data_IF_092403793915
#
_entry.id   IF_092403793915
#
_cell.length_a   1.000
_cell.length_b   1.000
_cell.length_c   1.000
_cell.angle_alpha   90.00
_cell.angle_beta   90.00
_cell.angle_gamma   90.00
#
_symmetry.space_group_name_H-M   'P 1'
#
loop_
_entity.id
_entity.type
_entity.pdbx_description
1 polymer ?
#
# COMPACT_ATOMS: atom_id res chain seq x y z
N UNK A 1 -0.45 12.68 19.97
CA UNK A 1 -1.72 13.52 19.67
C UNK A 1 -3.21 13.12 19.12
N UNK A 2 -4.19 12.60 19.31
CA UNK A 2 -5.46 11.81 18.63
C UNK A 2 -6.09 12.76 18.20
N UNK A 3 -7.03 12.96 17.59
CA UNK A 3 -8.69 14.00 17.91
C UNK A 3 -8.71 15.21 16.36
N UNK A 4 -7.65 15.86 16.08
CA UNK A 4 -7.57 16.99 15.23
C UNK A 4 -8.14 16.83 13.95
N UNK A 5 -8.63 15.25 13.84
CA UNK A 5 -10.10 15.77 12.43
C UNK A 5 -9.11 15.33 11.25
N UNK A 6 -7.79 14.98 11.24
CA UNK A 6 -6.43 14.83 10.55
C UNK A 6 -7.53 13.85 9.46
N UNK A 7 -7.69 12.79 9.65
CA UNK A 7 -8.29 11.37 8.84
C UNK A 7 -9.24 12.04 8.36
N UNK A 8 -10.05 12.86 9.17
CA UNK A 8 -11.41 13.39 8.36
C UNK A 8 -11.45 14.36 7.44
N UNK A 9 -10.52 15.17 7.64
CA UNK A 9 -10.34 16.31 6.77
C UNK A 9 -9.70 15.53 5.60
N UNK A 10 -8.63 14.50 5.64
CA UNK A 10 -8.18 13.69 4.45
C UNK A 10 -9.17 13.16 3.29
N UNK A 11 -10.23 12.45 4.08
CA UNK A 11 -11.21 11.56 3.17
C UNK A 11 -12.49 12.78 2.75
N UNK A 12 -12.74 13.84 3.81
CA UNK A 12 -13.46 14.96 3.16
C UNK A 12 -12.77 15.20 1.62
N UNK A 13 -11.85 15.68 1.31
CA UNK A 13 -11.06 15.78 0.13
C UNK A 13 -10.99 14.56 -0.83
N UNK A 14 -10.76 13.38 -0.60
CA UNK A 14 -10.74 12.15 -0.91
C UNK A 14 -12.19 12.06 -1.80
N UNK A 15 -13.36 12.29 -0.89
CA UNK A 15 -14.38 12.00 -1.45
C UNK A 15 -15.06 13.01 -2.07
N UNK A 16 -14.52 14.26 -2.36
CA UNK A 16 -14.84 15.47 -3.04
C UNK A 16 -14.73 15.39 -4.48
N UNK A 17 -16.32 16.06 -4.99
CA UNK A 17 -16.90 15.23 -6.79
C UNK A 17 -15.64 16.02 -7.82
N UNK A 18 -14.93 17.38 -7.58
CA UNK A 18 -13.65 17.44 -7.97
C UNK A 18 -12.76 16.83 -7.86
N UNK A 19 -12.18 16.22 -7.06
CA UNK A 19 -10.83 15.28 -6.51
C UNK A 19 -11.32 13.86 -7.34
N UNK A 20 -12.81 13.58 -7.37
CA UNK A 20 -12.91 12.04 -7.93
C UNK A 20 -12.83 12.12 -9.51
N UNK A 21 -13.39 13.55 -10.07
CA UNK A 21 -13.60 13.69 -11.54
C UNK A 21 -11.89 13.81 -11.83
N UNK A 22 -11.08 14.33 -11.22
CA UNK A 22 -10.08 15.04 -11.89
C UNK A 22 -8.33 13.29 -11.64
N UNK A 23 -9.10 12.54 -10.73
CA UNK A 23 -8.07 11.54 -10.04
C UNK A 23 -8.91 10.29 -11.01
N UNK A 24 -8.15 9.56 -12.21
CA UNK A 24 -8.93 8.47 -12.77
C UNK A 24 -8.55 7.08 -11.94
N UNK A 25 -7.83 7.58 -11.03
CA UNK A 25 -7.42 5.78 -10.01
C UNK A 25 -6.77 6.92 -8.74
N UNK A 26 -7.80 6.21 -7.59
CA UNK A 26 -7.44 6.82 -6.25
C UNK A 26 -7.78 5.81 -5.18
N UNK A 27 -6.74 5.42 -4.53
CA UNK A 27 -6.90 4.34 -3.33
C UNK A 27 -7.03 4.55 -1.68
N UNK A 28 -7.74 4.28 -0.97
CA UNK A 28 -7.65 4.42 0.65
C UNK A 28 -7.35 3.77 1.55
N UNK A 29 -6.24 3.27 2.18
CA UNK A 29 -5.49 2.19 2.46
C UNK A 29 -5.46 2.66 4.15
N UNK A 30 -5.98 1.95 4.91
CA UNK A 30 -5.41 2.11 6.13
C UNK A 30 -4.26 0.90 6.77
N UNK A 31 -2.79 1.18 7.36
CA UNK A 31 -2.33 0.48 7.74
C UNK A 31 -1.76 0.45 9.22
N UNK A 32 -1.97 -0.51 9.98
CA UNK A 32 -1.61 -0.80 10.93
C UNK A 32 -0.14 0.21 11.65
N UNK A 33 0.41 -0.14 12.76
CA UNK A 33 1.22 0.30 13.44
C UNK A 33 2.62 -0.57 12.89
N UNK A 34 1.98 -2.30 12.99
CA UNK A 34 2.94 -3.55 12.74
C UNK A 34 2.35 -3.78 11.15
N UNK A 35 2.95 -3.42 10.42
CA UNK A 35 2.61 -3.95 8.57
C UNK A 35 3.68 -4.67 7.65
N UNK A 36 3.34 -5.36 6.97
CA UNK A 36 4.60 -6.00 6.04
C UNK A 36 4.49 -5.09 4.82
N UNK A 37 5.62 -4.60 4.95
CA UNK A 37 5.49 -3.48 3.61
C UNK A 37 5.63 -4.23 2.16
N UNK A 38 6.01 -5.16 1.82
CA UNK A 38 5.87 -6.41 0.79
C UNK A 38 4.43 -6.64 0.45
N UNK A 39 4.08 -6.77 1.30
CA UNK A 39 2.06 -7.22 1.63
C UNK A 39 1.87 -6.40 1.30
N UNK A 40 1.74 -5.06 1.87
CA UNK A 40 1.25 -3.83 1.63
C UNK A 40 1.35 -3.06 0.37
N UNK A 41 2.44 -3.41 -0.41
CA UNK A 41 3.19 -2.83 -1.60
C UNK A 41 2.01 -4.04 -2.76
N UNK A 42 2.24 -5.09 -2.80
CA UNK A 42 1.38 -6.18 -3.30
C UNK A 42 -0.03 -5.54 -3.57
N UNK A 43 -0.46 -5.55 -2.75
CA UNK A 43 -2.03 -5.10 -2.11
C UNK A 43 -2.25 -3.32 -2.55
N UNK A 44 -1.25 -2.82 -2.59
CA UNK A 44 -1.64 -1.14 -3.61
C UNK A 44 -1.52 -1.53 -5.16
N UNK A 45 -0.03 -2.60 -4.98
CA UNK A 45 -0.34 -2.96 -6.97
C UNK A 45 -1.69 -3.75 -7.73
N UNK A 46 -1.91 -4.61 -6.81
CA UNK A 46 -2.90 -5.27 -7.30
C UNK A 46 -4.47 -4.15 -7.11
N UNK A 47 -4.46 -3.43 -6.45
CA UNK A 47 -5.39 -2.58 -6.45
C UNK A 47 -5.50 -1.16 -7.22
N UNK A 48 -4.31 -1.25 -7.76
CA UNK A 48 -4.14 -0.51 -9.03
C UNK A 48 -4.34 -1.45 -10.57
N UNK A 49 -4.74 -2.60 -10.47
CA UNK A 49 -5.32 -3.26 -11.54
C UNK A 49 -3.84 -3.79 -12.08
N UNK A 50 -2.38 -3.62 -11.25
CA UNK A 50 -1.30 -4.25 -12.04
C UNK A 50 -1.34 -5.67 -11.25
N UNK A 51 -0.75 -6.80 -11.64
CA UNK A 51 -0.10 -8.06 -11.28
C UNK A 51 1.16 -7.90 -10.76
N UNK A 52 1.08 -8.14 -9.31
CA UNK A 52 2.44 -8.26 -8.83
C UNK A 52 2.70 -9.11 -9.13
N UNK A 53 3.56 -9.99 -9.95
CA UNK A 53 4.89 -11.15 -10.02
C UNK A 53 5.85 -11.51 -9.23
N UNK A 54 5.61 -10.85 -7.78
CA UNK A 54 6.71 -11.04 -6.88
C UNK A 54 6.97 -12.88 -6.48
N UNK A 55 7.31 -13.45 -6.67
CA UNK A 55 7.74 -14.53 -6.24
C UNK A 55 8.08 -14.39 -4.57
N UNK A 56 6.85 -15.12 -3.87
CA UNK A 56 6.86 -15.63 -2.16
C UNK A 56 7.88 -15.91 -2.20
N UNK A 57 9.26 -15.96 -2.84
CA UNK A 57 10.35 -17.39 -2.11
C UNK A 57 11.55 -16.06 -3.02
N UNK A 58 11.86 -14.81 -1.97
CA UNK A 58 13.12 -14.84 -1.88
C UNK A 58 13.11 -15.37 -0.41
N UNK A 59 14.04 -16.62 -0.67
CA UNK A 59 13.54 -17.78 0.44
C UNK A 59 14.99 -17.41 1.26
N UNK A 60 14.76 -16.86 1.90
CA UNK A 60 15.79 -16.71 3.40
C UNK A 60 16.46 -18.36 3.35
N UNK A 61 16.34 -18.69 2.49
CA UNK A 61 17.30 -19.81 2.77
C UNK A 61 18.63 -19.95 1.47
N UNK A 62 18.99 -19.18 1.28
CA UNK A 62 20.18 -19.27 0.36
C UNK A 62 20.84 -18.00 0.33
N UNK A 63 21.43 -17.21 1.57
CA UNK A 63 21.91 -16.44 2.25
C UNK A 63 23.02 -17.48 2.61
N UNK A 64 23.19 -19.19 2.50
CA UNK A 64 24.06 -19.78 3.23
C UNK A 64 24.76 -21.10 1.76
N UNK A 65 24.64 -20.96 0.82
CA UNK A 65 25.45 -21.09 -0.01
C UNK A 65 26.26 -20.04 -1.03
N UNK A 66 27.97 -19.49 -0.50
CA UNK A 66 28.44 -18.68 -1.60
C UNK A 66 29.57 -18.03 -1.03
N UNK A 67 30.24 -18.42 0.20
CA UNK A 67 31.89 -18.53 -0.03
C UNK A 67 32.26 -19.11 0.99
N UNK A 68 33.36 -20.26 0.69
CA UNK A 68 34.15 -21.46 1.26
C UNK A 68 33.85 -21.97 2.46
#
# INVERSE_FOLDING_TARGET
MGGLGKTTLAKMVYNDQGVQQHFGLKMWHCVSDNFDVIALLKSIIELAGGRCGMPYTFQASNVLLGHR
#
